data_IF_456745890136
#
_entry.id   IF_456745890136
#
_cell.length_a   1.000
_cell.length_b   1.000
_cell.length_c   1.000
_cell.angle_alpha   90.00
_cell.angle_beta   90.00
_cell.angle_gamma   90.00
#
_symmetry.space_group_name_H-M   'P 1'
#
loop_
_entity.id
_entity.type
_entity.pdbx_description
1 polymer ?
#
# COMPACT_ATOMS: atom_id res chain seq x y z
N UNK A 1 -17.48 0.55 -7.27
CA UNK A 1 -16.61 -0.10 -6.07
C UNK A 1 -15.22 1.28 -6.51
N UNK A 2 -15.01 1.56 -4.90
CA UNK A 2 -14.22 2.92 -5.30
C UNK A 2 -12.71 1.99 -4.62
N UNK A 3 -11.41 2.23 -5.23
CA UNK A 3 -10.34 1.70 -5.11
C UNK A 3 -9.38 2.83 -4.90
N UNK A 4 -8.63 3.08 -3.55
CA UNK A 4 -7.56 4.00 -3.33
C UNK A 4 -6.12 3.77 -3.01
N UNK A 5 -5.38 3.88 -3.97
CA UNK A 5 -3.74 3.59 -3.90
C UNK A 5 -3.28 4.68 -2.82
N UNK A 6 -2.47 4.73 -1.88
CA UNK A 6 -1.72 5.14 -1.33
C UNK A 6 -0.39 4.59 -1.63
N UNK A 7 0.51 6.02 -1.91
CA UNK A 7 2.24 6.04 -2.28
C UNK A 7 2.89 6.49 -1.42
N UNK A 8 3.56 5.20 -0.49
CA UNK A 8 4.33 6.48 0.53
C UNK A 8 5.61 6.55 0.22
N UNK A 9 6.41 6.26 -0.91
CA UNK A 9 7.56 6.78 -1.37
C UNK A 9 7.52 8.47 -1.04
N UNK A 10 9.03 8.60 -0.95
CA UNK A 10 9.45 10.30 -0.75
C UNK A 10 9.61 10.49 -2.42
N UNK A 11 9.34 10.04 -2.79
CA UNK A 11 10.35 10.58 -4.69
C UNK A 11 8.83 10.51 -5.51
N UNK A 12 8.32 11.79 -6.19
CA UNK A 12 6.82 11.60 -6.32
C UNK A 12 7.54 10.92 -7.91
N UNK A 13 6.53 10.31 -8.41
CA UNK A 13 6.05 9.72 -9.81
C UNK A 13 7.27 8.86 -10.05
N UNK A 14 7.79 8.29 -9.35
CA UNK A 14 8.86 7.31 -9.38
C UNK A 14 8.38 5.79 -9.10
N UNK A 15 9.36 4.54 -9.34
CA UNK A 15 8.73 3.71 -9.74
C UNK A 15 7.66 2.83 -8.61
N UNK A 16 7.66 3.36 -7.05
CA UNK A 16 6.55 3.07 -6.56
C UNK A 16 4.95 3.15 -7.25
N UNK A 17 5.06 4.68 -7.29
CA UNK A 17 4.49 5.26 -8.21
C UNK A 17 3.74 4.49 -9.50
N UNK A 18 4.64 4.13 -10.50
CA UNK A 18 4.51 3.85 -11.48
C UNK A 18 3.84 2.18 -11.71
N UNK A 19 4.60 1.58 -10.73
CA UNK A 19 4.05 0.13 -10.35
C UNK A 19 2.25 -0.33 -9.74
N UNK A 20 2.11 1.12 -8.92
CA UNK A 20 1.01 1.25 -7.53
C UNK A 20 0.07 2.38 -9.23
N UNK A 21 0.47 3.00 -9.77
CA UNK A 21 -0.42 3.24 -10.85
C UNK A 21 -1.08 1.76 -11.83
N UNK A 22 0.21 1.47 -12.24
CA UNK A 22 -0.17 -0.12 -13.10
C UNK A 22 -0.90 -0.57 -12.79
N UNK A 23 -1.39 -1.22 -11.46
CA UNK A 23 -2.47 -1.82 -11.22
C UNK A 23 -3.98 -1.20 -11.01
N UNK A 24 -4.25 0.22 -10.45
CA UNK A 24 -4.78 0.80 -10.41
C UNK A 24 -6.23 0.73 -11.68
N UNK A 25 -4.60 1.39 -13.17
CA UNK A 25 -5.23 1.28 -14.45
C UNK A 25 -5.88 -0.33 -14.80
N UNK A 26 -5.30 -1.46 -14.22
CA UNK A 26 -5.84 -2.78 -14.42
C UNK A 26 -7.55 -2.49 -13.65
N UNK A 27 -7.25 -2.28 -12.47
CA UNK A 27 -8.33 -2.01 -11.78
C UNK A 27 -9.87 -1.39 -12.76
N UNK A 28 -8.92 -0.34 -12.88
CA UNK A 28 -10.13 0.65 -13.36
C UNK A 28 -10.69 0.64 -14.91
N UNK A 29 -9.97 -0.35 -15.66
CA UNK A 29 -10.46 -1.78 -17.03
C UNK A 29 -11.55 -2.24 -16.44
N UNK A 30 -11.26 -2.99 -14.92
CA UNK A 30 -12.36 -3.54 -14.46
C UNK A 30 -13.59 -3.22 -14.03
N UNK A 31 -13.76 -1.98 -14.44
CA UNK A 31 -14.98 -1.15 -13.83
C UNK A 31 -14.64 -0.96 -12.50
N UNK A 32 -14.12 -0.84 -11.62
CA UNK A 32 -13.63 0.44 -10.33
C UNK A 32 -13.29 1.86 -10.64
N UNK A 33 -13.67 2.54 -9.75
CA UNK A 33 -13.40 4.08 -9.76
C UNK A 33 -12.24 3.75 -9.08
N UNK A 34 -11.22 4.64 -9.45
CA UNK A 34 -9.57 4.55 -8.60
C UNK A 34 -9.19 6.32 -8.33
N UNK A 35 -8.22 6.40 -7.34
CA UNK A 35 -7.65 7.61 -7.01
C UNK A 35 -6.28 6.81 -6.51
N UNK A 36 -5.64 8.04 -6.76
CA UNK A 36 -3.85 7.88 -6.20
C UNK A 36 -3.58 9.06 -5.59
N UNK A 37 -3.14 8.52 -4.19
CA UNK A 37 -2.08 9.56 -3.34
C UNK A 37 -1.25 9.42 -3.27
N UNK A 38 -0.42 10.11 -3.49
CA UNK A 38 1.57 10.54 -3.62
C UNK A 38 1.45 11.32 -1.70
N UNK A 39 1.80 10.57 -1.22
CA UNK A 39 2.02 11.18 0.79
C UNK A 39 3.28 12.29 0.78
N UNK A 40 4.22 12.10 -0.68
CA UNK A 40 4.71 13.17 -0.62
C UNK A 40 4.52 14.66 -0.90
N UNK A 41 3.11 14.51 -1.65
CA UNK A 41 2.55 16.16 -1.84
C UNK A 41 2.11 16.10 -0.51
N UNK A 42 1.62 15.89 0.41
CA UNK A 42 1.27 15.91 2.18
C UNK A 42 2.11 16.64 3.03
N UNK A 43 1.51 17.29 3.50
CA UNK A 43 2.35 17.86 4.88
C UNK A 43 1.37 16.97 6.28
N UNK A 44 2.11 15.93 6.76
CA UNK A 44 1.20 15.45 7.87
C UNK A 44 2.20 15.24 9.35
N UNK A 45 2.07 16.25 10.08
CA UNK A 45 2.79 16.03 11.61
C UNK A 45 3.01 14.91 12.07
N UNK A 46 3.74 14.46 12.72
CA UNK A 46 4.19 13.50 13.79
C UNK A 46 3.20 13.58 14.95
N UNK A 47 2.97 12.06 15.14
CA UNK A 47 1.91 12.10 16.70
C UNK A 47 2.80 12.39 17.70
N UNK A 48 2.08 13.24 18.38
CA UNK A 48 2.91 13.36 19.47
C UNK A 48 1.67 12.88 20.98
N UNK A 49 1.45 11.97 20.61
CA UNK A 49 1.08 10.76 21.59
C UNK A 49 -0.15 11.38 22.78
N UNK A 50 -0.56 12.46 22.36
CA UNK A 50 -1.89 13.16 23.10
C UNK A 50 -2.97 12.28 23.66
N UNK A 51 -3.22 11.07 23.14
CA UNK A 51 -4.15 9.98 23.52
C UNK A 51 -5.80 10.60 23.32
N UNK A 52 -6.20 11.30 22.50
CA UNK A 52 -6.97 12.20 22.17
C UNK A 52 -7.92 11.48 21.46
N UNK A 53 -7.50 10.57 20.84
CA UNK A 53 -8.06 9.10 20.26
C UNK A 53 -8.42 8.36 21.01
N UNK A 54 -8.68 7.77 21.90
CA UNK A 54 -8.92 7.01 22.82
C UNK A 54 -10.46 7.98 23.82
N UNK A 55 -10.57 8.84 23.32
CA UNK A 55 -11.25 9.43 23.86
C UNK A 55 -12.64 10.23 22.53
N UNK A 56 -12.18 10.40 21.67
CA UNK A 56 -13.00 10.85 20.46
C UNK A 56 -12.39 9.87 19.01
N UNK A 57 -13.49 10.14 18.27
CA UNK A 57 -13.16 9.84 16.83
C UNK A 57 -12.28 10.67 15.98
N UNK A 58 -11.48 10.94 16.58
CA UNK A 58 -10.90 12.20 15.51
C UNK A 58 -9.35 12.53 16.17
N UNK A 59 -8.34 13.01 15.05
CA UNK A 59 -6.89 13.52 15.35
C UNK A 59 -7.24 14.77 16.17
N UNK A 60 -6.39 14.69 17.25
CA UNK A 60 -6.23 16.40 18.07
C UNK A 60 -5.52 17.21 16.93
N UNK A 61 -4.62 17.00 16.41
CA UNK A 61 -3.80 17.65 14.77
C UNK A 61 -4.76 17.90 14.30
N UNK A 62 -5.19 19.30 13.81
CA UNK A 62 -6.07 19.70 12.70
C UNK A 62 -5.14 20.58 11.63
N UNK A 63 -3.87 21.24 12.15
CA UNK A 63 -3.26 21.95 11.31
C UNK A 63 -2.34 21.28 10.39
N UNK A 64 -2.96 20.10 9.86
CA UNK A 64 -2.11 19.59 8.49
C UNK A 64 -3.46 19.20 7.56
N UNK A 65 -2.47 17.84 6.72
CA UNK A 65 -3.41 17.63 5.50
C UNK A 65 -4.01 16.47 5.63
N UNK A 66 -3.70 15.84 7.06
CA UNK A 66 -4.20 14.28 7.12
C UNK A 66 -5.42 14.33 6.49
N UNK A 67 -6.71 15.22 7.26
CA UNK A 67 -8.15 14.91 7.08
C UNK A 67 -8.10 15.00 5.87
N UNK A 68 -7.77 14.74 4.66
CA UNK A 68 -7.72 15.53 3.07
C UNK A 68 -7.69 13.57 2.70
N UNK A 69 -6.36 12.69 3.21
CA UNK A 69 -6.43 11.36 3.05
C UNK A 69 -7.13 10.75 3.60
N UNK A 70 -7.54 10.70 5.50
CA UNK A 70 -8.85 10.20 5.37
C UNK A 70 -10.12 10.29 5.17
N UNK A 71 -10.58 11.23 4.74
CA UNK A 71 -11.35 11.18 3.82
C UNK A 71 -11.98 10.44 2.74
N UNK A 72 -10.86 10.45 2.33
CA UNK A 72 -10.66 9.18 1.04
C UNK A 72 -10.29 8.09 1.10
N UNK A 73 -9.92 7.55 2.33
CA UNK A 73 -9.56 6.04 3.07
C UNK A 73 -10.80 5.81 3.36
N UNK A 74 -11.52 6.79 4.07
CA UNK A 74 -13.19 6.39 4.72
C UNK A 74 -14.17 6.25 3.42
N UNK A 75 -14.07 6.50 2.35
CA UNK A 75 -14.82 6.53 1.43
C UNK A 75 -14.38 5.33 0.01
N UNK A 76 -12.91 4.78 0.69
CA UNK A 76 -12.42 3.63 -0.14
C UNK A 76 -12.89 2.57 -0.03
N UNK A 77 -13.96 1.17 -0.80
CA UNK A 77 -14.33 0.14 -0.62
C UNK A 77 -13.13 -0.81 -0.74
N UNK A 78 -11.67 -0.53 -1.03
CA UNK A 78 -10.75 -0.91 -0.97
C UNK A 78 -9.78 0.19 -1.17
N UNK A 79 -8.69 -0.50 -0.61
CA UNK A 79 -7.10 0.36 -0.07
C UNK A 79 -5.81 -0.55 -0.83
N UNK A 80 -5.27 0.30 -1.39
CA UNK A 80 -4.01 -0.31 -1.91
C UNK A 80 -2.96 0.35 -1.56
N UNK A 81 -2.42 -0.11 -0.34
CA UNK A 81 -0.80 0.94 0.03
C UNK A 81 0.55 0.26 -0.64
N UNK A 82 1.15 1.33 -1.42
CA UNK A 82 2.80 0.90 -1.91
C UNK A 82 3.64 1.79 -0.87
N UNK A 83 4.86 1.05 -0.76
CA UNK A 83 6.28 1.46 -0.37
C UNK A 83 7.31 1.13 -0.85
N UNK A 84 8.27 1.63 -0.75
CA UNK A 84 9.48 1.43 -0.96
C UNK A 84 10.20 0.51 0.06
N UNK A 85 11.17 0.07 0.30
CA UNK A 85 11.74 -0.57 1.71
C UNK A 85 13.07 0.29 1.89
N UNK A 86 12.72 0.82 3.23
CA UNK A 86 13.76 1.49 3.85
C UNK A 86 14.25 0.67 5.43
N UNK A 87 15.41 0.19 5.14
CA UNK A 87 15.87 -0.64 6.29
C UNK A 87 14.88 -1.55 6.82
N UNK A 88 14.46 -2.53 5.49
CA UNK A 88 13.32 -3.18 5.66
C UNK A 88 11.99 -3.02 6.68
N UNK A 89 11.83 -1.61 6.83
CA UNK A 89 10.51 -0.90 6.92
C UNK A 89 10.21 -0.16 6.01
N UNK A 90 8.93 0.19 6.36
CA UNK A 90 7.98 1.33 5.58
C UNK A 90 9.03 2.98 5.46
N UNK A 91 8.75 3.73 4.81
CA UNK A 91 9.24 4.77 4.72
C UNK A 91 8.56 5.71 6.24
N UNK A 92 9.28 6.94 6.47
CA UNK A 92 9.20 7.20 7.33
C UNK A 92 7.51 8.39 6.90
N UNK A 93 7.22 8.72 6.20
CA UNK A 93 5.72 9.42 5.79
C UNK A 93 4.69 8.74 5.70
N UNK A 94 4.64 7.20 5.44
CA UNK A 94 3.66 6.11 5.58
C UNK A 94 3.95 5.68 6.85
N UNK A 95 4.96 5.45 8.02
CA UNK A 95 5.04 5.15 9.42
C UNK A 95 3.97 6.33 10.15
N UNK A 96 4.01 7.53 9.31
CA UNK A 96 3.08 8.91 9.97
C UNK A 96 2.09 8.76 9.73
N UNK A 97 1.64 8.68 8.20
CA UNK A 97 -0.02 8.05 8.49
C UNK A 97 -0.35 7.05 9.19
N UNK A 98 0.40 6.17 9.17
CA UNK A 98 -0.34 4.67 10.08
C UNK A 98 -0.44 5.32 11.21
N UNK A 99 0.75 5.92 12.52
CA UNK A 99 0.63 6.25 13.60
C UNK A 99 -1.16 7.45 14.03
N UNK A 100 -1.00 8.13 12.74
CA UNK A 100 -1.78 9.22 12.70
C UNK A 100 -3.30 8.85 12.26
N UNK A 101 -3.52 7.75 12.01
CA UNK A 101 -4.79 7.20 11.62
C UNK A 101 -5.30 6.14 12.98
N UNK A 102 -4.88 5.96 14.24
CA UNK A 102 -4.92 5.50 15.19
C UNK A 102 -5.81 5.53 15.48
N UNK A 103 -7.04 6.84 15.54
CA UNK A 103 -8.60 7.10 15.86
C UNK A 103 -9.40 6.61 15.20
N UNK A 104 -9.02 5.73 13.72
CA UNK A 104 -10.24 5.32 13.20
C UNK A 104 -10.47 3.82 13.40
N UNK A 105 -9.78 3.22 14.67
CA UNK A 105 -9.65 2.08 15.19
C UNK A 105 -10.51 1.75 16.55
N UNK A 106 -9.30 2.59 17.45
CA UNK A 106 -9.55 3.01 19.09
C UNK A 106 -10.68 2.90 19.61
N UNK A 107 -11.99 3.63 19.31
CA UNK A 107 -13.18 3.32 19.59
C UNK A 107 -14.46 3.02 18.63
N UNK A 108 -13.94 2.73 17.48
CA UNK A 108 -15.01 2.65 16.41
C UNK A 108 -14.18 2.49 15.42
N UNK A 109 -14.15 0.83 15.02
CA UNK A 109 -13.81 0.22 13.74
C UNK A 109 -14.25 0.44 12.41
N UNK A 110 -13.74 2.00 12.15
CA UNK A 110 -14.41 2.56 10.99
C UNK A 110 -14.06 2.30 9.31
N UNK A 111 -12.79 1.19 9.79
CA UNK A 111 -12.51 0.17 8.36
C UNK A 111 -12.96 -1.17 7.80
N UNK A 112 -13.61 -1.50 9.27
CA UNK A 112 -13.67 -2.75 9.36
C UNK A 112 -14.92 -3.18 7.99
N UNK A 113 -14.26 -4.34 7.42
CA UNK A 113 -14.60 -5.46 6.14
C UNK A 113 -14.34 -4.64 4.80
N UNK A 114 -13.70 -3.22 5.03
CA UNK A 114 -13.11 -3.11 3.70
C UNK A 114 -12.01 -3.45 3.30
N UNK A 115 -11.61 -4.06 2.37
CA UNK A 115 -10.51 -4.25 1.71
C UNK A 115 -9.08 -3.96 1.34
N UNK A 116 -8.02 -4.47 1.86
CA UNK A 116 -7.03 -3.67 1.76
C UNK A 116 -6.03 -4.86 1.01
N UNK A 117 -4.74 -4.31 0.49
CA UNK A 117 -3.31 -5.05 -0.07
C UNK A 117 -2.58 -3.95 -0.12
N UNK A 118 -1.42 -4.82 -0.36
CA UNK A 118 0.28 -3.84 -0.18
C UNK A 118 1.00 -4.20 -1.47
N UNK A 119 1.58 -2.97 -1.75
CA UNK A 119 3.02 -3.71 -2.95
C UNK A 119 3.98 -2.68 -2.57
N UNK A 120 5.09 -3.76 -2.45
CA UNK A 120 6.67 -3.28 -1.79
C UNK A 120 7.58 -3.48 -2.96
N UNK A 121 8.64 -2.51 -2.81
CA UNK A 121 9.66 -2.10 -3.78
C UNK A 121 10.72 -2.32 -3.23
N UNK A 122 11.36 -2.72 -3.19
CA UNK A 122 12.86 -2.90 -2.56
C UNK A 122 14.10 -2.40 -3.85
N UNK A 123 14.95 -1.95 -3.73
CA UNK A 123 16.51 -1.84 -4.21
C UNK A 123 17.21 -3.04 -4.35
N UNK A 124 16.86 -3.81 -3.26
CA UNK A 124 17.96 -5.08 -3.41
C UNK A 124 16.92 -6.46 -3.26
N UNK A 125 17.54 -7.11 -3.90
CA UNK A 125 17.24 -8.59 -4.33
C UNK A 125 15.99 -8.88 -3.12
N UNK A 126 17.16 -9.17 -2.08
CA UNK A 126 16.96 -9.55 -0.60
C UNK A 126 16.53 -8.53 -0.03
N UNK A 127 16.23 -7.21 0.12
CA UNK A 127 16.38 -6.16 0.99
C UNK A 127 15.53 -5.94 1.86
N UNK A 128 14.23 -6.92 2.86
CA UNK A 128 13.40 -6.81 3.29
C UNK A 128 12.06 -6.80 3.05
N UNK A 129 11.86 -6.97 1.74
CA UNK A 129 10.27 -6.76 1.07
C UNK A 129 9.25 -7.22 1.76
N UNK A 130 9.54 -8.63 2.09
CA UNK A 130 8.47 -9.29 2.91
C UNK A 130 8.32 -8.60 4.19
N UNK A 131 9.25 -8.41 4.97
CA UNK A 131 8.94 -7.49 6.19
C UNK A 131 8.55 -6.85 6.57
N UNK A 132 8.34 -5.70 5.11
CA UNK A 132 7.59 -4.54 4.97
C UNK A 132 6.33 -4.72 4.67
N UNK A 133 5.95 -5.89 3.49
CA UNK A 133 4.67 -6.55 3.47
C UNK A 133 4.15 -6.93 4.92
N UNK A 134 4.59 -7.79 5.61
CA UNK A 134 4.10 -8.01 6.84
C UNK A 134 3.77 -6.66 7.66
N UNK A 135 4.64 -5.65 7.30
CA UNK A 135 4.17 -4.14 8.56
C UNK A 135 2.84 -3.77 8.00
N UNK A 136 2.64 -3.77 6.93
CA UNK A 136 1.22 -3.31 6.23
C UNK A 136 0.19 -4.05 6.65
N UNK A 137 0.63 -5.05 5.91
CA UNK A 137 -0.66 -6.22 6.26
C UNK A 137 -1.20 -6.17 8.05
N UNK A 138 -0.35 -5.92 9.11
CA UNK A 138 -0.46 -6.06 10.22
C UNK A 138 -1.05 -4.50 10.60
N UNK A 139 -0.95 -3.72 9.99
CA UNK A 139 -1.45 -2.46 10.31
C UNK A 139 -2.88 -2.49 9.65
N UNK A 140 -3.04 -3.15 8.55
CA UNK A 140 -4.25 -3.39 7.86
C UNK A 140 -5.59 -4.26 8.66
N UNK A 141 -4.62 -5.25 9.22
CA UNK A 141 -5.67 -6.32 10.03
C UNK A 141 -6.13 -5.80 11.01
N UNK A 142 -5.16 -5.10 12.09
CA UNK A 142 -5.43 -4.34 13.33
C UNK A 142 -6.21 -3.21 13.02
N UNK A 143 -6.47 -2.35 11.51
CA UNK A 143 -7.55 -2.24 11.20
C UNK A 143 -8.94 -2.21 10.58
N UNK A 144 -9.13 -3.82 10.79
CA UNK A 144 -10.20 -4.41 10.54
C UNK A 144 -10.34 -4.25 9.09
N UNK A 145 -9.61 -4.54 8.25
CA UNK A 145 -9.69 -4.87 7.14
C UNK A 145 -9.22 -6.17 6.61
N UNK A 146 -9.48 -6.48 5.67
CA UNK A 146 -9.33 -7.93 5.04
C UNK A 146 -8.37 -7.98 3.74
N UNK A 147 -7.37 -7.80 4.18
CA UNK A 147 -6.14 -8.46 3.46
C UNK A 147 -6.39 -9.31 2.58
N UNK A 148 -6.29 -8.89 1.03
CA UNK A 148 -6.27 -9.71 -0.09
C UNK A 148 -4.60 -9.40 -0.78
N UNK A 149 -4.45 -10.73 -1.49
CA UNK A 149 -3.37 -11.39 -2.00
C UNK A 149 -3.06 -12.02 -3.34
N UNK A 150 -2.35 -12.05 -3.83
CA UNK A 150 -2.11 -12.24 -5.39
C UNK A 150 -1.94 -13.42 -4.77
N UNK A 151 -2.80 -14.28 -4.56
CA UNK A 151 -2.98 -15.53 -4.17
C UNK A 151 -4.08 -16.72 -5.78
N UNK A 152 -3.19 -17.85 -6.44
CA UNK A 152 -3.49 -18.67 -6.95
C UNK A 152 -4.23 -20.00 -5.94
N UNK A 153 -5.47 -19.90 -6.18
CA UNK A 153 -6.57 -21.48 -5.60
C UNK A 153 -5.59 -22.58 -5.96
N UNK A 154 -5.27 -23.83 -5.60
CA UNK A 154 -4.87 -24.85 -6.29
C UNK A 154 -3.45 -25.17 -7.10
N UNK A 155 -2.58 -23.93 -6.79
CA UNK A 155 -1.19 -23.49 -7.22
C UNK A 155 -0.11 -23.74 -6.18
N UNK A 156 1.29 -24.62 -6.54
CA UNK A 156 2.10 -24.78 -5.64
C UNK A 156 2.85 -23.20 -5.51
N UNK A 157 2.54 -22.18 -6.42
CA UNK A 157 3.14 -21.22 -6.25
C UNK A 157 2.46 -20.24 -4.97
N UNK A 158 3.06 -19.86 -4.30
CA UNK A 158 2.34 -19.15 -3.03
C UNK A 158 2.86 -17.70 -2.95
N UNK A 159 2.17 -16.89 -3.63
CA UNK A 159 2.30 -15.42 -3.62
C UNK A 159 1.47 -14.80 -2.43
N UNK A 160 2.24 -14.69 -1.31
CA UNK A 160 2.21 -14.00 0.19
C UNK A 160 2.01 -13.21 0.12
N UNK A 161 2.50 -12.00 -1.08
CA UNK A 161 2.51 -10.47 -1.01
C UNK A 161 2.97 -10.09 -2.43
N UNK A 162 2.73 -8.77 -2.56
CA UNK A 162 3.10 -7.92 -3.90
C UNK A 162 4.06 -7.23 -3.49
N UNK A 163 5.65 -8.14 -4.30
CA UNK A 163 6.26 -7.51 -4.25
C UNK A 163 7.41 -7.38 -5.15
N UNK A 164 8.16 -6.36 -5.17
CA UNK A 164 8.88 -6.46 -6.72
C UNK A 164 10.73 -6.36 -5.87
N UNK A 165 11.83 -6.19 -6.97
CA UNK A 165 12.79 -5.12 -6.30
C UNK A 165 13.45 -4.32 -7.69
N UNK A 166 13.77 -3.33 -7.70
CA UNK A 166 14.90 -2.94 -8.71
C UNK A 166 16.00 -3.57 -9.30
N UNK A 167 16.73 -4.52 -8.35
CA UNK A 167 17.72 -5.29 -8.87
C UNK A 167 17.64 -5.81 -9.74
N UNK A 168 18.91 -5.81 -10.27
CA UNK A 168 18.78 -6.76 -11.64
C UNK A 168 19.76 -7.75 -12.25
N UNK A 169 21.19 -7.10 -11.73
CA UNK A 169 22.27 -8.05 -11.70
C UNK A 169 23.63 -7.32 -11.04
N UNK A 170 24.51 -7.87 -10.70
CA UNK A 170 25.95 -7.35 -10.42
C UNK A 170 27.06 -7.42 -10.88
N UNK A 171 27.89 -6.52 -11.86
CA UNK A 171 28.78 -6.38 -12.87
C UNK A 171 29.95 -5.51 -11.87
N UNK A 172 31.18 -6.29 -11.77
CA UNK A 172 32.25 -5.63 -11.09
C UNK A 172 32.08 -5.09 -9.83
N UNK A 173 31.37 -5.71 -8.90
CA UNK A 173 30.96 -4.95 -7.49
C UNK A 173 30.03 -3.93 -7.91
N UNK A 174 29.51 -3.93 -8.99
CA UNK A 174 28.50 -2.47 -8.84
C UNK A 174 27.01 -3.13 -9.20
N UNK A 175 25.94 -2.64 -8.69
CA UNK A 175 24.66 -2.79 -8.73
C UNK A 175 24.05 -2.29 -9.85
N UNK A 176 23.46 -3.49 -10.52
CA UNK A 176 22.81 -2.66 -11.98
C UNK A 176 21.26 -2.65 -11.32
N UNK A 177 21.03 -1.52 -11.76
CA UNK A 177 19.41 -1.47 -11.60
C UNK A 177 18.23 -1.48 -13.08
N UNK A 178 17.43 -2.64 -12.41
CA UNK A 178 16.12 -2.39 -13.79
C UNK A 178 15.69 -0.75 -14.68
N UNK A 179 15.83 -0.52 -15.47
CA UNK A 179 15.60 0.29 -15.96
C UNK A 179 13.80 0.63 -15.99
N UNK A 180 13.23 1.74 -16.52
CA UNK A 180 11.93 1.95 -16.44
C UNK A 180 10.67 1.35 -17.34
N UNK A 181 11.64 0.58 -18.28
CA UNK A 181 10.71 -0.57 -19.65
C UNK A 181 10.70 -1.93 -18.82
N UNK A 182 11.68 -2.49 -17.70
CA UNK A 182 11.78 -3.51 -17.29
C UNK A 182 11.13 -3.95 -16.02
N UNK A 183 10.29 -2.57 -15.33
CA UNK A 183 10.00 -2.72 -14.19
C UNK A 183 8.57 -3.59 -13.92
N UNK A 184 8.08 -3.27 -15.58
CA UNK A 184 6.99 -4.72 -15.67
C UNK A 184 7.51 -5.84 -16.44
N UNK A 185 8.08 -6.73 -15.33
CA UNK A 185 8.36 -8.09 -15.56
C UNK A 185 7.40 -9.45 -15.51
N UNK A 186 7.69 -10.08 -15.95
CA UNK A 186 6.46 -11.09 -16.22
C UNK A 186 5.98 -11.51 -14.83
N UNK A 187 6.63 -11.71 -14.22
CA UNK A 187 6.43 -12.31 -12.45
C UNK A 187 5.68 -10.74 -11.79
N UNK A 188 6.09 -9.86 -11.97
CA UNK A 188 5.20 -8.41 -11.59
C UNK A 188 4.01 -8.54 -12.02
N UNK A 189 4.19 -8.14 -13.38
CA UNK A 189 2.56 -8.42 -14.51
C UNK A 189 1.71 -9.55 -14.30
N UNK A 190 1.98 -10.73 -13.70
CA UNK A 190 1.09 -11.79 -13.69
C UNK A 190 0.64 -12.12 -11.83
N UNK A 191 1.70 -11.31 -10.85
CA UNK A 191 1.08 -11.00 -9.58
C UNK A 191 0.30 -10.09 -9.61
N UNK A 192 0.20 -9.03 -10.38
CA UNK A 192 -0.80 -8.12 -10.42
C UNK A 192 -2.07 -8.43 -10.84
N UNK A 193 -1.98 -9.23 -11.91
CA UNK A 193 -3.31 -9.84 -12.57
C UNK A 193 -4.23 -10.56 -11.86
N UNK A 194 -3.10 -11.62 -10.50
CA UNK A 194 -3.92 -12.09 -9.56
C UNK A 194 -4.61 -11.54 -8.33
N UNK A 195 -4.04 -10.64 -7.91
CA UNK A 195 -4.12 -9.38 -7.49
C UNK A 195 -5.34 -8.57 -7.36
N UNK A 196 -5.51 -8.35 -9.00
CA UNK A 196 -6.93 -7.58 -9.55
C UNK A 196 -7.90 -8.15 -9.40
N UNK A 197 -7.97 -9.10 -10.40
CA UNK A 197 -8.93 -10.68 -9.82
C UNK A 197 -9.12 -10.93 -8.72
N UNK A 198 -8.49 -10.71 -7.19
CA UNK A 198 -8.77 -11.45 -5.99
C UNK A 198 -9.83 -10.37 -5.80
N UNK A 199 -9.10 -8.85 -5.55
CA UNK A 199 -10.18 -7.89 -5.78
C UNK A 199 -11.39 -7.80 -6.21
N UNK A 200 -11.08 -7.57 -7.33
CA UNK A 200 -12.80 -7.60 -8.30
C UNK A 200 -13.36 -8.81 -8.03
N UNK A 201 -13.37 -10.13 -7.24
CA UNK A 201 -14.07 -11.40 -7.35
C UNK A 201 -14.40 -11.24 -5.81
N UNK A 202 -13.57 -10.22 -5.00
CA UNK A 202 -14.43 -10.09 -3.23
C UNK A 202 -15.09 -9.24 -3.48
N UNK A 203 -14.58 -8.22 -4.24
CA UNK A 203 -15.63 -7.08 -3.71
C UNK A 203 -17.09 -7.18 -4.53
N UNK A 204 -17.10 -8.16 -5.41
CA UNK A 204 -18.44 -8.56 -6.09
C UNK A 204 -19.80 -9.41 -5.44
N UNK A 205 -18.75 -9.80 -4.38
CA UNK A 205 -19.21 -10.90 -3.34
C UNK A 205 -19.60 -10.66 -2.58
N UNK A 206 -20.23 -8.75 -2.37
CA UNK A 206 -20.22 -8.10 -1.03
C UNK A 206 -22.31 -7.95 -1.33
#
# INVERSE_FOLDING_TARGET
>A
MYVLGINGSHRKGKVTYLLLNYILEKLKSEGCSVNLIELVDYNIEYCIACNRCLEKIECSIKNDDLNVITDEVLKADCIIIASPVYFSNVTSRLKTLIDRTRWMHMKKDLLRNKRGACLVVGGLLYGGQEIVCQIIENYMLNMGLKVLKPRLFNSPIYLTSLTTTLYKDMIDDKLIYKKKDELLDPLFIRSSELLVKNIVEDMKNM
#
